data_IF_131450284553
#
_entry.id   IF_131450284553
#
_cell.length_a   1.000
_cell.length_b   1.000
_cell.length_c   1.000
_cell.angle_alpha   90.00
_cell.angle_beta   90.00
_cell.angle_gamma   90.00
#
_symmetry.space_group_name_H-M   'P 1'
#
loop_
_entity.id
_entity.type
_entity.pdbx_description
1 polymer ?
#
# COMPACT_ATOMS: atom_id res chain seq x y z
N UNK A 1 -15.28 10.24 -4.05
CA UNK A 1 -14.52 10.07 -3.01
C UNK A 1 -13.55 9.42 -3.74
N UNK A 2 -12.59 9.72 -3.57
CA UNK A 2 -10.96 9.59 -4.13
C UNK A 2 -10.09 8.23 -3.63
N UNK A 3 -10.72 6.64 -4.21
CA UNK A 3 -10.73 5.67 -4.01
C UNK A 3 -9.01 5.37 -3.68
N UNK A 4 -8.42 6.17 -3.87
CA UNK A 4 -6.51 5.84 -3.39
C UNK A 4 -6.72 6.04 -2.36
N UNK A 5 -7.04 6.79 -1.46
CA UNK A 5 -7.03 7.00 -0.17
C UNK A 5 -8.12 6.62 0.91
N UNK A 6 -9.21 6.30 0.57
CA UNK A 6 -9.87 5.38 1.06
C UNK A 6 -9.53 3.96 2.20
N UNK A 7 -9.86 4.12 3.12
CA UNK A 7 -9.31 3.28 4.08
C UNK A 7 -10.12 1.77 4.17
N UNK A 8 -11.25 2.10 3.71
CA UNK A 8 -12.68 0.94 4.02
C UNK A 8 -11.92 -0.09 2.61
N UNK A 9 -11.19 0.87 1.65
CA UNK A 9 -10.40 -0.25 0.68
C UNK A 9 -9.11 -0.92 0.83
N UNK A 10 -9.74 -2.22 0.19
CA UNK A 10 -8.41 -3.47 0.77
C UNK A 10 -7.00 -2.62 0.26
N UNK A 11 -6.11 -2.55 0.83
CA UNK A 11 -4.83 -2.20 1.41
C UNK A 11 -3.95 -2.68 -0.71
N UNK A 12 -4.39 -4.00 -0.92
CA UNK A 12 -3.61 -4.33 -2.14
C UNK A 12 -4.15 -3.87 -3.25
N UNK A 13 -5.51 -3.49 -3.26
CA UNK A 13 -6.56 -2.90 -4.61
C UNK A 13 -6.25 -1.21 -4.29
N UNK A 14 -5.49 -0.51 -3.55
CA UNK A 14 -4.80 0.56 -3.26
C UNK A 14 -3.60 1.04 -3.93
N UNK A 15 -2.69 -0.11 -3.60
CA UNK A 15 -2.15 -0.11 -4.15
C UNK A 15 -1.45 -0.39 -5.40
N UNK A 16 -2.46 -1.55 -6.03
CA UNK A 16 -2.78 -2.00 -7.49
C UNK A 16 -2.79 -0.39 -8.70
N UNK A 17 -3.74 0.52 -7.66
CA UNK A 17 -4.23 1.58 -8.67
C UNK A 17 -2.96 2.19 -8.97
N UNK A 18 -2.45 2.66 -8.04
CA UNK A 18 -0.68 3.11 -7.98
C UNK A 18 0.32 2.34 -8.94
N UNK A 19 0.63 1.12 -9.14
CA UNK A 19 1.18 0.32 -10.02
C UNK A 19 0.43 0.62 -11.38
N UNK A 20 -0.91 0.06 -11.63
CA UNK A 20 -1.53 0.46 -12.36
C UNK A 20 -1.62 2.65 -13.42
N UNK A 21 -1.83 2.95 -12.69
CA UNK A 21 -1.29 3.65 -13.29
C UNK A 21 0.12 4.79 -13.49
N UNK A 22 1.04 4.13 -12.39
CA UNK A 22 2.54 4.30 -13.05
C UNK A 22 3.23 3.64 -13.65
N UNK A 23 2.42 2.32 -14.25
CA UNK A 23 3.06 1.42 -15.03
C UNK A 23 2.38 2.19 -16.37
N UNK A 24 1.10 2.27 -16.57
CA UNK A 24 0.43 2.75 -17.56
C UNK A 24 0.65 4.20 -18.09
N UNK A 25 0.98 5.01 -17.16
CA UNK A 25 1.64 6.84 -17.70
C UNK A 25 2.92 6.74 -17.68
N UNK A 26 3.56 6.02 -16.94
CA UNK A 26 5.65 5.48 -17.07
C UNK A 26 5.82 5.35 -18.76
N UNK A 27 5.24 3.68 -18.83
CA UNK A 27 5.22 3.24 -20.33
C UNK A 27 4.66 3.89 -21.20
N UNK A 28 4.04 4.49 -21.62
CA UNK A 28 3.24 5.31 -22.25
C UNK A 28 4.54 6.88 -23.09
N UNK A 29 5.10 7.22 -21.87
CA UNK A 29 6.11 8.54 -22.36
C UNK A 29 7.07 7.66 -22.86
N UNK A 30 7.30 6.48 -22.36
CA UNK A 30 8.32 5.93 -22.60
C UNK A 30 8.17 5.46 -24.23
N UNK A 31 7.40 5.12 -24.33
CA UNK A 31 6.89 5.01 -26.31
C UNK A 31 6.71 5.89 -26.51
N UNK A 32 6.33 7.31 -26.50
CA UNK A 32 6.14 8.54 -27.01
C UNK A 32 7.64 9.24 -27.01
N UNK A 33 8.50 8.69 -26.22
CA UNK A 33 10.08 9.14 -26.35
C UNK A 33 10.69 8.04 -26.85
N UNK A 34 10.52 7.24 -27.34
CA UNK A 34 11.13 6.07 -28.25
C UNK A 34 10.53 6.78 -29.90
N UNK A 35 9.32 6.59 -30.00
CA UNK A 35 9.12 7.60 -31.04
C UNK A 35 9.73 8.77 -31.43
N UNK A 36 9.51 9.73 -30.58
CA UNK A 36 10.68 10.93 -31.08
C UNK A 36 11.91 10.92 -31.13
N UNK A 37 12.70 9.92 -30.46
CA UNK A 37 14.25 10.13 -30.49
C UNK A 37 14.80 8.77 -31.73
N UNK A 38 14.03 8.15 -31.44
CA UNK A 38 14.70 6.73 -32.81
C UNK A 38 12.62 6.26 -33.80
N UNK A 39 11.93 7.28 -33.74
CA UNK A 39 10.62 6.76 -34.50
C UNK A 39 10.19 5.27 -34.42
N UNK A 40 9.47 4.97 -35.98
CA UNK A 40 8.28 3.85 -35.45
C UNK A 40 9.64 2.64 -36.04
N UNK A 41 10.69 2.29 -34.99
CA UNK A 41 11.19 1.13 -35.16
C UNK A 41 10.97 -0.46 -34.35
N UNK A 42 11.39 -1.48 -34.96
CA UNK A 42 10.95 -2.73 -34.32
C UNK A 42 11.01 -2.33 -32.47
N UNK A 43 11.61 -1.72 -31.74
CA UNK A 43 11.78 -1.74 -30.44
C UNK A 43 10.23 -1.02 -29.86
N UNK A 44 10.44 0.92 -30.92
CA UNK A 44 9.13 1.26 -30.29
C UNK A 44 8.05 0.57 -30.68
N UNK A 45 7.43 -0.26 -31.55
CA UNK A 45 6.36 -0.94 -31.79
C UNK A 45 6.19 -1.99 -30.61
N UNK A 46 7.14 -2.46 -30.07
CA UNK A 46 7.20 -3.84 -28.81
C UNK A 46 6.87 -2.66 -27.20
N UNK A 47 7.26 -1.68 -27.29
CA UNK A 47 7.11 -0.93 -26.34
C UNK A 47 5.75 -0.11 -26.38
N UNK A 48 4.61 0.30 -27.84
CA UNK A 48 3.44 0.03 -27.29
C UNK A 48 2.91 -1.15 -27.57
N UNK A 49 3.35 -2.36 -27.36
CA UNK A 49 2.19 -3.59 -27.36
C UNK A 49 2.58 -4.02 -25.93
N UNK A 50 3.65 -3.27 -25.26
CA UNK A 50 3.81 -3.53 -23.62
C UNK A 50 2.64 -3.08 -23.17
N UNK A 51 2.53 -1.40 -23.32
CA UNK A 51 2.24 -0.52 -23.25
C UNK A 51 0.70 -1.02 -23.43
N UNK A 52 -0.22 -1.40 -24.28
CA UNK A 52 -1.54 -1.63 -24.50
C UNK A 52 -1.55 -3.33 -23.14
N UNK A 53 -0.77 -4.20 -23.15
CA UNK A 53 -1.11 -4.98 -22.20
C UNK A 53 -0.88 -4.32 -20.73
N UNK A 54 -0.04 -3.82 -20.23
CA UNK A 54 0.13 -2.76 -19.28
C UNK A 54 -1.49 -2.30 -18.48
N UNK A 55 -1.89 -1.11 -19.80
CA UNK A 55 -3.43 -0.97 -20.30
C UNK A 55 -4.80 -2.06 -19.64
N UNK A 56 -4.38 -2.99 -20.94
CA UNK A 56 -5.53 -3.97 -20.65
C UNK A 56 -5.38 -4.70 -18.88
N UNK A 57 -4.59 -5.07 -18.79
CA UNK A 57 -3.81 -5.76 -17.44
C UNK A 57 -4.81 -4.64 -16.30
N UNK A 58 -4.43 -3.35 -16.22
CA UNK A 58 -4.93 -2.52 -15.24
C UNK A 58 -6.38 -1.91 -15.33
N UNK A 59 -6.88 -2.31 -16.68
CA UNK A 59 -8.30 -2.57 -16.82
C UNK A 59 -9.46 -3.15 -15.81
N UNK A 60 -8.69 -4.80 -16.72
CA UNK A 60 -8.83 -5.82 -15.90
C UNK A 60 -8.74 -6.19 -14.67
N UNK A 61 -7.74 -5.82 -14.01
CA UNK A 61 -7.54 -6.00 -12.79
C UNK A 61 -8.26 -4.79 -11.36
N UNK A 62 -8.62 -3.95 -12.17
CA UNK A 62 -10.06 -2.99 -11.72
C UNK A 62 -11.08 -3.80 -11.59
N UNK A 63 -11.86 -4.48 -12.77
CA UNK A 63 -12.78 -4.81 -13.19
C UNK A 63 -13.14 -5.98 -12.45
N UNK A 64 -12.17 -6.91 -12.58
CA UNK A 64 -12.29 -8.85 -12.10
C UNK A 64 -11.78 -8.57 -10.93
N UNK A 65 -11.73 -7.21 -10.29
CA UNK A 65 -10.94 -7.50 -9.16
C UNK A 65 -9.99 -8.59 -8.91
N UNK A 66 -9.49 -9.15 -9.90
CA UNK A 66 -8.26 -10.09 -9.96
C UNK A 66 -6.70 -9.15 -9.70
N UNK A 67 -6.30 -8.27 -8.59
CA UNK A 67 -5.52 -7.18 -8.46
C UNK A 67 -4.09 -7.77 -8.51
N UNK A 68 -3.77 -8.65 -7.84
CA UNK A 68 -2.51 -9.28 -7.45
C UNK A 68 -2.49 -10.12 -8.87
N UNK A 69 -3.02 -10.91 -9.76
CA UNK A 69 -3.17 -11.45 -10.73
C UNK A 69 -2.21 -10.54 -11.39
N UNK A 70 -3.13 -9.56 -12.02
CA UNK A 70 -2.51 -8.27 -12.72
C UNK A 70 -1.53 -7.63 -12.43
N UNK A 71 -1.00 -7.34 -11.29
CA UNK A 71 -0.05 -7.05 -10.76
C UNK A 71 1.69 -7.88 -10.97
N UNK A 72 1.30 -9.20 -10.74
CA UNK A 72 2.34 -10.18 -11.31
C UNK A 72 2.49 -10.26 -12.63
N UNK A 73 1.60 -10.44 -13.67
CA UNK A 73 1.39 -9.95 -15.24
C UNK A 73 2.40 -8.70 -15.36
N UNK A 74 1.47 -7.04 -15.17
CA UNK A 74 2.71 -6.25 -15.47
C UNK A 74 4.16 -6.28 -14.80
N UNK A 75 4.18 -6.88 -13.77
CA UNK A 75 5.90 -6.68 -12.72
C UNK A 75 6.58 -7.78 -13.87
N UNK A 76 6.45 -9.14 -13.84
CA UNK A 76 7.17 -9.74 -14.94
C UNK A 76 7.25 -9.35 -16.41
N UNK A 77 6.20 -8.36 -17.08
CA UNK A 77 6.09 -8.32 -18.41
C UNK A 77 7.27 -6.75 -18.53
N UNK A 78 7.40 -5.91 -17.51
CA UNK A 78 7.77 -5.04 -17.48
C UNK A 78 9.39 -5.24 -17.08
N UNK A 79 9.46 -6.49 -16.10
CA UNK A 79 10.84 -6.95 -15.78
C UNK A 79 12.24 -7.56 -15.92
N UNK A 80 10.88 -8.50 -16.66
CA UNK A 80 12.17 -9.84 -17.53
C UNK A 80 11.64 -9.52 -18.73
N UNK A 81 11.53 -9.15 -19.05
CA UNK A 81 10.98 -8.63 -20.83
C UNK A 81 11.55 -7.22 -21.37
N UNK A 82 11.00 -6.15 -20.98
CA UNK A 82 10.37 -4.84 -22.04
C UNK A 82 11.74 -4.25 -21.42
N UNK A 83 12.32 -3.99 -19.89
CA UNK A 83 13.38 -3.18 -19.56
C UNK A 83 14.74 -3.90 -20.02
N UNK A 84 14.92 -5.12 -19.74
CA UNK A 84 16.20 -6.19 -20.11
C UNK A 84 15.92 -5.74 -21.91
N UNK A 85 15.12 -5.84 -22.42
CA UNK A 85 15.38 -5.85 -23.87
C UNK A 85 15.58 -4.23 -24.56
N UNK A 86 14.75 -3.47 -23.65
CA UNK A 86 14.98 -1.92 -24.05
C UNK A 86 16.79 -1.84 -23.74
N UNK A 87 17.20 -2.03 -22.97
CA UNK A 87 18.54 -2.04 -22.20
C UNK A 87 19.81 -2.62 -23.30
N UNK A 88 19.38 -3.96 -23.60
CA UNK A 88 19.77 -4.46 -24.67
C UNK A 88 20.23 -3.60 -25.83
N UNK A 89 19.21 -3.18 -26.23
CA UNK A 89 19.15 -2.34 -27.04
C UNK A 89 19.43 -1.30 -27.50
N UNK A 90 19.07 0.11 -26.52
CA UNK A 90 19.17 1.51 -26.22
C UNK A 90 20.81 1.51 -25.44
N UNK A 91 21.08 0.55 -24.89
CA UNK A 91 22.22 0.17 -23.69
C UNK A 91 22.00 1.28 -22.44
N UNK A 92 23.51 1.80 -22.08
CA UNK A 92 23.44 2.74 -20.88
C UNK A 92 22.03 3.51 -20.83
N UNK A 93 21.31 4.12 -21.52
CA UNK A 93 20.70 4.98 -21.68
C UNK A 93 19.49 4.57 -21.09
N UNK A 94 19.16 3.39 -20.71
CA UNK A 94 17.96 2.90 -20.22
C UNK A 94 18.16 1.91 -18.81
N UNK A 95 19.17 1.91 -18.38
CA UNK A 95 19.38 1.38 -17.24
C UNK A 95 18.82 1.59 -15.70
N UNK A 96 18.36 3.16 -15.83
CA UNK A 96 17.35 3.43 -15.03
C UNK A 96 15.94 2.56 -14.81
N UNK A 97 15.67 2.39 -15.91
CA UNK A 97 14.20 1.51 -16.04
C UNK A 97 14.52 -0.09 -15.38
N UNK A 98 15.36 -0.83 -15.45
CA UNK A 98 15.72 -1.82 -14.23
C UNK A 98 16.06 -1.77 -13.12
N UNK A 99 16.44 -0.54 -12.70
CA UNK A 99 16.12 0.08 -11.40
C UNK A 99 14.75 -0.22 -10.76
N UNK A 100 14.20 1.15 -11.58
CA UNK A 100 12.72 1.38 -11.68
C UNK A 100 12.16 -0.10 -11.57
N UNK A 101 12.36 -1.21 -12.50
CA UNK A 101 11.52 -2.86 -11.84
C UNK A 101 12.12 -3.01 -10.71
N UNK A 102 13.22 -3.19 -10.31
CA UNK A 102 13.48 -3.62 -8.32
C UNK A 102 12.60 -2.95 -7.47
N UNK A 103 12.55 -1.79 -7.73
CA UNK A 103 11.78 -0.43 -6.78
C UNK A 103 10.24 -0.84 -6.41
N UNK A 104 9.67 -1.39 -7.95
CA UNK A 104 8.49 -1.79 -8.18
C UNK A 104 8.27 -3.13 -8.10
N UNK A 105 9.11 -4.16 -7.82
CA UNK A 105 9.01 -5.34 -7.23
C UNK A 105 8.66 -5.42 -5.58
N UNK A 106 10.07 -4.57 -5.36
CA UNK A 106 10.30 -4.49 -3.12
C UNK A 106 8.90 -3.81 -3.26
N UNK A 107 8.45 -3.43 -3.90
CA UNK A 107 7.15 -1.84 -3.19
C UNK A 107 5.70 -2.72 -3.55
N UNK A 108 5.62 -3.53 -4.60
CA UNK A 108 3.97 -3.97 -4.97
C UNK A 108 3.83 -5.12 -5.06
N UNK A 109 4.74 -6.30 -4.83
CA UNK A 109 4.75 -7.71 -4.34
C UNK A 109 5.04 -7.97 -2.59
N UNK A 110 4.39 -9.22 -2.65
CA UNK A 110 4.29 -9.55 -1.35
C UNK A 110 6.09 -10.36 -0.94
N UNK A 111 6.95 -10.14 0.36
CA UNK A 111 7.89 -9.92 0.57
C UNK A 111 8.52 -11.23 0.02
N UNK A 112 8.03 -12.57 0.11
CA UNK A 112 8.53 -13.87 -0.42
C UNK A 112 8.36 -13.79 -1.39
N UNK A 113 7.73 -12.78 -2.72
CA UNK A 113 7.64 -13.38 -3.90
C UNK A 113 9.01 -12.11 -4.47
N UNK A 114 8.76 -11.12 -3.82
CA UNK A 114 9.90 -9.97 -3.95
C UNK A 114 11.35 -10.58 -4.13
N UNK A 115 11.60 -11.52 -2.62
CA UNK A 115 13.12 -11.58 -3.03
C UNK A 115 13.35 -12.41 -3.91
N UNK A 116 12.17 -13.48 -3.98
CA UNK A 116 12.44 -14.42 -5.73
C UNK A 116 12.68 -14.10 -7.13
N UNK A 117 11.53 -13.05 -7.05
CA UNK A 117 11.60 -11.95 -8.30
C UNK A 117 12.91 -11.07 -8.33
N UNK A 118 13.00 -10.51 -7.65
CA UNK A 118 14.14 -9.43 -6.85
C UNK A 118 15.49 -10.14 -7.40
N UNK A 119 15.68 -11.60 -7.12
CA UNK A 119 17.00 -12.16 -7.33
C UNK A 119 16.97 -12.89 -8.86
N UNK A 120 15.61 -13.15 -9.55
CA UNK A 120 15.52 -13.39 -10.76
C UNK A 120 15.91 -12.23 -11.66
N UNK A 121 15.18 -11.03 -11.43
CA UNK A 121 15.51 -10.01 -11.68
C UNK A 121 16.54 -9.48 -12.26
N UNK A 122 17.43 -9.79 -10.93
CA UNK A 122 19.09 -9.01 -10.49
C UNK A 122 19.54 -9.82 -11.94
N UNK A 123 19.61 -11.05 -11.85
CA UNK A 123 20.49 -12.56 -12.70
C UNK A 123 20.04 -12.10 -14.17
N UNK A 124 18.68 -11.57 -14.48
CA UNK A 124 18.48 -11.25 -15.77
C UNK A 124 18.91 -9.74 -16.50
N UNK A 125 18.64 -9.14 -15.59
CA UNK A 125 19.62 -7.76 -15.71
C UNK A 125 21.00 -7.81 -16.20
N UNK A 126 21.86 -8.70 -14.74
CA UNK A 126 23.32 -8.55 -15.04
C UNK A 126 23.62 -9.66 -16.30
N UNK A 127 22.74 -10.32 -17.12
CA UNK A 127 22.75 -11.09 -17.79
C UNK A 127 22.61 -10.51 -19.31
N UNK A 128 21.46 -9.25 -19.37
CA UNK A 128 21.73 -8.07 -20.39
C UNK A 128 22.74 -7.45 -19.92
N UNK A 129 23.20 -6.97 -19.49
CA UNK A 129 23.99 -6.15 -19.24
C UNK A 129 25.28 -6.70 -20.02
N UNK A 130 25.83 -8.43 -19.51
CA UNK A 130 27.04 -8.61 -19.90
C UNK A 130 26.43 -9.04 -21.35
N UNK A 131 25.41 -9.49 -22.23
CA UNK A 131 25.35 -9.74 -23.38
C UNK A 131 25.14 -8.22 -24.05
N UNK A 132 25.03 -6.96 -23.89
CA UNK A 132 24.63 -5.73 -24.45
C UNK A 132 26.54 -5.88 -24.65
N UNK A 133 27.16 -6.18 -23.37
CA UNK A 133 28.68 -5.75 -23.85
C UNK A 133 29.29 -6.33 -24.81
N UNK A 134 29.13 -8.15 -24.52
CA UNK A 134 30.12 -9.02 -25.65
C UNK A 134 29.45 -9.06 -27.16
N UNK A 135 27.85 -8.99 -27.13
CA UNK A 135 27.28 -9.08 -27.97
C UNK A 135 26.21 -7.71 -28.12
N UNK A 136 27.06 -6.41 -28.96
CA UNK A 136 26.16 -5.42 -29.02
C UNK A 136 25.42 -5.65 -30.53
N UNK A 137 24.05 -5.24 -30.40
CA UNK A 137 22.96 -5.11 -31.59
C UNK A 137 23.40 -3.88 -31.81
N UNK A 138 23.48 -3.89 -33.72
CA UNK A 138 23.48 -2.99 -33.97
C UNK A 138 21.47 -2.38 -34.64
N UNK A 139 20.70 -2.79 -33.78
CA UNK A 139 18.87 -2.21 -34.58
C UNK A 139 18.76 -1.13 -34.68
N UNK A 140 19.68 -0.24 -33.55
CA UNK A 140 19.23 0.89 -34.09
C UNK A 140 20.74 2.05 -34.06
N UNK A 141 20.75 3.22 -34.83
CA UNK A 141 21.83 4.13 -34.72
C UNK A 141 21.71 4.66 -33.45
N UNK A 142 22.36 4.64 -32.36
CA UNK A 142 22.63 4.78 -31.16
C UNK A 142 23.68 5.82 -31.34
N UNK A 143 23.26 7.55 -31.66
CA UNK A 143 24.16 8.23 -31.73
C UNK A 143 24.42 8.89 -30.49
N UNK A 144 25.33 9.25 -29.95
CA UNK A 144 25.70 10.01 -28.59
C UNK A 144 24.95 11.02 -27.82
N UNK A 145 24.37 11.75 -29.21
CA UNK A 145 23.00 12.51 -28.85
C UNK A 145 21.65 11.73 -28.57
N UNK A 146 21.31 10.80 -29.05
CA UNK A 146 20.43 10.20 -28.95
C UNK A 146 20.89 9.28 -27.70
N UNK A 147 21.38 8.52 -27.45
CA UNK A 147 22.09 8.17 -26.10
C UNK A 147 21.49 8.72 -24.90
N UNK A 148 21.83 10.44 -25.10
CA UNK A 148 21.79 11.35 -24.15
C UNK A 148 20.15 11.82 -23.93
N UNK A 149 19.63 11.66 -25.04
CA UNK A 149 18.25 12.01 -24.96
C UNK A 149 17.50 10.89 -24.31
N UNK A 150 18.08 9.70 -24.80
CA UNK A 150 17.13 8.46 -24.01
C UNK A 150 17.73 8.61 -22.48
N UNK A 151 18.58 8.78 -21.87
CA UNK A 151 18.79 9.13 -20.67
C UNK A 151 18.60 9.56 -19.93
N UNK A 152 18.42 11.25 -20.53
CA UNK A 152 17.37 12.37 -19.74
C UNK A 152 15.86 11.92 -19.99
N UNK A 153 15.48 11.37 -20.46
CA UNK A 153 13.82 10.61 -20.83
C UNK A 153 13.56 9.77 -19.86
N UNK A 154 14.34 8.64 -19.79
CA UNK A 154 14.31 7.74 -19.09
C UNK A 154 14.59 8.16 -17.29
N UNK A 155 15.35 8.88 -17.36
CA UNK A 155 15.80 9.72 -15.95
C UNK A 155 14.39 10.39 -15.58
N UNK A 156 13.99 11.44 -16.09
CA UNK A 156 12.93 11.91 -15.85
C UNK A 156 11.22 11.47 -15.60
N UNK A 157 11.61 10.60 -16.53
CA UNK A 157 10.50 9.10 -16.18
C UNK A 157 10.33 8.66 -14.99
N UNK A 158 11.61 7.83 -13.92
CA UNK A 158 11.89 6.88 -13.41
C UNK A 158 11.77 7.97 -12.48
N UNK A 159 12.68 9.25 -12.15
CA UNK A 159 12.26 9.99 -10.85
C UNK A 159 11.14 10.74 -10.39
N UNK A 160 10.10 10.95 -11.56
CA UNK A 160 9.24 11.27 -11.15
C UNK A 160 7.93 10.09 -11.01
N UNK A 161 8.10 9.36 -11.54
CA UNK A 161 7.21 7.73 -11.02
C UNK A 161 7.83 7.31 -9.65
N UNK A 162 9.03 7.30 -9.46
CA UNK A 162 9.39 6.92 -7.83
C UNK A 162 9.01 7.93 -6.94
N UNK A 163 8.96 9.15 -6.75
CA UNK A 163 8.55 10.16 -6.65
C UNK A 163 7.14 10.28 -6.19
N UNK A 164 6.63 9.84 -7.32
CA UNK A 164 5.33 10.00 -6.81
C UNK A 164 4.57 8.79 -6.28
N UNK A 165 5.02 7.47 -6.52
CA UNK A 165 4.23 6.72 -6.29
C UNK A 165 5.07 6.23 -4.62
N UNK A 166 6.58 7.08 -4.14
CA UNK A 166 6.64 6.98 -3.17
C UNK A 166 6.09 8.01 -2.00
N UNK A 167 5.26 9.40 -2.23
CA UNK A 167 4.60 10.27 -1.50
C UNK A 167 3.49 9.52 -1.31
N UNK A 168 2.89 8.91 -2.21
CA UNK A 168 1.13 8.48 -2.43
C UNK A 168 1.06 6.87 -1.26
N UNK A 169 2.15 6.47 -1.80
CA UNK A 169 1.93 5.34 -0.37
C UNK A 169 2.65 5.64 1.04
N UNK A 170 3.38 6.49 0.59
CA UNK A 170 3.56 7.15 2.65
C UNK A 170 2.24 7.34 2.99
N UNK A 171 1.88 8.57 2.26
CA UNK A 171 0.37 8.97 2.81
C UNK A 171 -0.74 7.94 2.80
N UNK A 172 -0.51 6.70 2.54
CA UNK A 172 -1.59 6.18 2.52
C UNK A 172 -1.10 4.88 3.62
N UNK A 173 0.10 4.34 4.05
CA UNK A 173 0.82 3.71 5.12
C UNK A 173 0.50 4.69 5.99
N UNK A 174 0.58 6.02 6.27
CA UNK A 174 0.19 7.12 7.68
C UNK A 174 -1.40 6.94 7.69
N UNK A 175 -2.36 7.22 6.94
CA UNK A 175 -4.12 6.48 6.99
C UNK A 175 -4.35 5.29 7.50
N UNK A 176 -3.36 4.30 7.37
CA UNK A 176 -3.79 3.26 7.55
C UNK A 176 -3.19 3.05 9.36
N UNK A 177 -2.36 3.77 9.23
CA UNK A 177 -1.65 3.07 11.12
C UNK A 177 -2.41 4.24 11.71
N UNK A 178 -3.34 5.03 11.41
CA UNK A 178 -3.98 5.86 11.81
C UNK A 178 -5.00 4.90 12.62
N UNK A 179 -5.63 4.48 11.33
CA UNK A 179 -6.80 3.58 11.26
C UNK A 179 -7.26 2.58 12.14
N UNK A 180 -5.56 1.53 12.38
CA UNK A 180 -5.61 0.90 12.86
C UNK A 180 -5.22 1.29 14.84
N UNK A 181 -4.66 2.10 15.05
CA UNK A 181 -4.78 2.56 16.10
C UNK A 181 -6.20 3.34 16.87
N UNK A 182 -6.89 3.78 15.75
CA UNK A 182 -8.21 4.23 16.26
C UNK A 182 -9.09 3.20 16.61
N UNK A 183 -8.69 1.68 15.30
CA UNK A 183 -9.71 0.37 15.68
C UNK A 183 -9.61 -0.07 17.46
N UNK A 184 -8.04 -0.33 17.26
CA UNK A 184 -7.38 -0.65 18.74
C UNK A 184 -7.91 -0.17 19.99
N UNK A 185 -8.39 1.35 19.53
CA UNK A 185 -8.50 1.80 20.91
C UNK A 185 -9.78 1.84 21.40
N UNK A 186 -10.78 1.07 20.10
CA UNK A 186 -12.19 1.25 20.34
C UNK A 186 -12.73 -0.13 20.41
N UNK A 187 -11.30 -1.34 19.74
CA UNK A 187 -11.80 -2.92 20.80
C UNK A 187 -10.67 -2.75 22.51
N UNK A 188 -10.12 -2.02 22.47
CA UNK A 188 -9.72 -1.74 24.06
C UNK A 188 -10.83 -1.10 24.89
N UNK A 189 -11.72 -0.11 24.45
CA UNK A 189 -12.52 0.40 25.19
C UNK A 189 -13.92 -0.46 25.07
N UNK A 190 -14.04 -1.36 24.03
CA UNK A 190 -15.06 -2.37 24.05
C UNK A 190 -14.63 -3.84 25.14
N UNK A 191 -13.41 -3.77 24.86
CA UNK A 191 -13.20 -5.28 26.00
C UNK A 191 -12.93 -4.65 27.38
N UNK A 192 -13.21 -3.50 27.88
CA UNK A 192 -13.01 -3.03 29.44
C UNK A 192 -13.27 -1.87 29.75
N UNK A 193 -14.65 -1.49 29.28
CA UNK A 193 -15.77 -0.86 29.55
C UNK A 193 -16.84 -1.74 29.33
N UNK A 194 -17.82 -1.67 30.52
CA UNK A 194 -19.43 -1.96 30.14
C UNK A 194 -20.00 -1.13 29.05
N UNK A 195 -21.27 -2.20 28.27
CA UNK A 195 -22.05 -0.81 27.28
C UNK A 195 -22.74 -0.70 27.68
N UNK A 196 -23.88 -0.47 28.44
CA UNK A 196 -24.48 -0.14 29.42
C UNK A 196 -24.35 1.31 29.97
N UNK A 197 -23.40 1.68 31.03
CA UNK A 197 -23.00 2.10 32.00
C UNK A 197 -21.60 3.08 31.35
N UNK A 198 -20.57 2.35 30.03
CA UNK A 198 -19.26 3.20 29.95
C UNK A 198 -18.16 3.13 31.13
N UNK A 199 -18.62 2.46 32.54
CA UNK A 199 -17.74 2.07 33.38
C UNK A 199 -17.10 1.16 33.22
N UNK A 200 -15.48 0.58 33.41
CA UNK A 200 -15.03 -0.39 33.40
C UNK A 200 -15.62 -1.70 33.62
N UNK A 201 -15.95 -2.72 32.90
CA UNK A 201 -16.55 -4.23 33.54
C UNK A 201 -15.86 -4.65 33.94
N UNK A 202 -16.47 -5.55 35.11
CA UNK A 202 -16.09 -6.53 35.93
C UNK A 202 -14.66 -6.91 35.58
N UNK A 203 -14.44 -7.64 34.16
CA UNK A 203 -13.11 -7.94 33.78
C UNK A 203 -12.05 -7.35 34.06
N UNK A 204 -12.24 -6.19 33.56
CA UNK A 204 -11.06 -5.04 33.93
C UNK A 204 -10.69 -5.09 35.22
N UNK A 205 -11.64 -5.25 36.54
CA UNK A 205 -11.77 -4.81 37.88
C UNK A 205 -10.96 -5.49 38.28
N UNK A 206 -10.99 -6.93 37.85
CA UNK A 206 -10.49 -7.98 38.77
C UNK A 206 -8.73 -8.11 38.16
N UNK A 207 -8.73 -8.06 36.95
CA UNK A 207 -7.11 -7.42 36.19
C UNK A 207 -6.38 -6.63 37.03
N UNK A 208 -7.04 -5.42 36.68
CA UNK A 208 -6.30 -4.22 38.18
C UNK A 208 -6.00 -4.44 39.31
N UNK A 209 -6.93 -5.10 39.94
CA UNK A 209 -7.28 -5.81 41.49
C UNK A 209 -5.89 -6.63 41.71
N UNK A 210 -5.84 -7.65 40.80
CA UNK A 210 -4.91 -8.46 41.01
C UNK A 210 -3.46 -7.86 40.28
N UNK A 211 -2.97 -6.82 40.06
CA UNK A 211 -2.12 -6.29 38.99
C UNK A 211 -1.46 -5.55 40.45
N UNK A 212 -2.44 -4.63 40.90
CA UNK A 212 -2.55 -4.09 42.68
C UNK A 212 -1.85 -4.91 43.70
N UNK A 213 -1.96 -6.33 43.57
CA UNK A 213 -1.71 -6.82 44.46
C UNK A 213 -0.13 -6.97 44.12
N UNK A 214 0.10 -8.06 42.89
CA UNK A 214 1.29 -8.16 42.48
C UNK A 214 2.22 -6.81 42.51
N UNK A 215 2.21 -5.74 42.61
CA UNK A 215 3.28 -4.61 42.97
C UNK A 215 3.28 -4.27 44.37
N UNK A 216 2.63 -4.93 45.54
CA UNK A 216 2.65 -5.14 46.74
C UNK A 216 2.49 -3.91 47.21
N UNK A 217 1.33 -2.98 46.91
CA UNK A 217 0.83 -2.14 47.29
C UNK A 217 0.07 -1.93 48.12
N UNK A 218 0.78 -2.18 49.93
CA UNK A 218 -0.07 -2.10 50.67
C UNK A 218 -1.54 -0.94 51.16
N UNK A 219 -1.42 -0.29 50.63
CA UNK A 219 -2.49 0.42 50.91
C UNK A 219 -3.45 1.17 49.51
N UNK A 220 -4.91 0.23 49.21
CA UNK A 220 -5.74 0.19 48.72
C UNK A 220 -7.11 -0.03 48.95
N UNK A 221 -7.39 0.81 48.94
CA UNK A 221 -8.51 1.62 49.07
C UNK A 221 -9.86 1.70 48.48
N UNK A 222 -10.69 0.73 48.50
CA UNK A 222 -11.95 0.35 47.33
C UNK A 222 -13.59 0.61 47.96
N UNK A 223 -13.95 1.05 47.14
CA UNK A 223 -15.95 1.41 47.33
C UNK A 223 -16.42 0.50 47.31
N UNK A 224 -17.14 -0.28 47.59
CA UNK A 224 -18.40 -0.50 46.75
C UNK A 224 -19.88 -0.21 46.98
N UNK A 225 -20.58 0.22 45.46
CA UNK A 225 -21.69 0.95 45.73
C UNK A 225 -22.61 0.18 44.86
N UNK A 226 -23.67 0.01 45.74
CA UNK A 226 -25.19 -1.16 45.46
C UNK A 226 -26.31 -0.01 45.22
N UNK A 227 -27.06 -0.38 44.39
CA UNK A 227 -28.03 0.69 44.14
C UNK A 227 -29.43 -0.42 44.27
N UNK A 228 -30.06 -0.31 45.52
CA UNK A 228 -30.97 -1.01 46.15
C UNK A 228 -32.19 -0.74 45.35
N UNK A 229 -32.46 0.25 44.79
CA UNK A 229 -33.67 0.64 44.26
C UNK A 229 -34.06 0.31 42.80
N UNK A 230 -33.00 -0.44 41.77
CA UNK A 230 -33.15 -0.76 40.31
C UNK A 230 -33.90 -2.04 40.66
N UNK A 231 -33.98 -2.76 41.25
CA UNK A 231 -34.87 -4.21 40.99
C UNK A 231 -36.05 -3.81 40.85
N UNK A 232 -36.68 -2.74 41.44
CA UNK A 232 -38.56 -2.36 41.22
C UNK A 232 -38.55 -1.78 39.93
N UNK A 233 -37.51 -1.16 39.88
CA UNK A 233 -38.13 0.04 38.23
C UNK A 233 -37.88 -0.79 37.14
N UNK A 234 -36.95 -1.79 36.90
CA UNK A 234 -36.70 -3.15 35.79
C UNK A 234 -38.13 -3.82 35.24
N UNK A 235 -39.13 -3.33 36.36
CA UNK A 235 -40.45 -4.38 35.70
C UNK A 235 -41.51 -3.39 34.75
N UNK A 236 -41.01 -2.10 34.54
CA UNK A 236 -41.94 -1.23 34.03
C UNK A 236 -41.11 -0.43 32.66
N UNK A 237 -41.31 -1.60 31.55
CA UNK A 237 -40.86 -1.15 30.05
C UNK A 237 -40.39 0.22 29.79
N UNK A 238 -41.64 0.76 30.49
CA UNK A 238 -40.90 2.77 29.93
C UNK A 238 -40.20 3.42 30.55
N UNK A 239 -39.78 2.95 31.99
CA UNK A 239 -38.69 3.33 32.23
C UNK A 239 -36.87 2.76 32.00
N UNK A 240 -36.90 1.84 31.33
CA UNK A 240 -35.55 1.72 30.96
C UNK A 240 -35.40 2.38 30.34
N UNK A 241 -36.42 3.18 29.13
CA UNK A 241 -35.62 4.26 28.37
C UNK A 241 -35.30 5.46 29.30
N UNK A 242 -36.27 5.84 30.78
CA UNK A 242 -35.83 7.21 31.49
C UNK A 242 -33.91 6.61 32.00
N UNK A 243 -33.74 5.53 32.08
CA UNK A 243 -32.75 5.16 32.73
C UNK A 243 -31.24 5.04 31.95
N UNK A 244 -31.64 4.79 30.36
CA UNK A 244 -31.33 5.31 29.33
C UNK A 244 -30.64 7.03 28.93
N UNK A 245 -31.62 7.32 29.32
CA UNK A 245 -31.76 9.27 28.99
C UNK A 245 -30.99 9.71 30.64
N UNK A 246 -31.35 8.83 31.35
CA UNK A 246 -30.73 9.70 33.03
C UNK A 246 -29.05 9.36 32.87
N UNK A 247 -28.79 8.25 32.69
CA UNK A 247 -27.23 7.92 32.32
C UNK A 247 -26.44 8.68 31.25
N UNK A 248 -27.07 9.12 30.17
CA UNK A 248 -26.57 9.86 29.25
C UNK A 248 -26.39 11.58 29.38
N UNK A 249 -27.20 11.71 30.28
CA UNK A 249 -27.10 13.12 31.26
C UNK A 249 -26.09 13.39 32.10
N UNK A 250 -25.14 12.20 32.56
CA UNK A 250 -24.00 12.56 33.66
C UNK A 250 -22.84 12.43 33.42
N UNK A 251 -22.64 13.12 32.25
CA UNK A 251 -21.14 13.34 31.34
C UNK A 251 -20.24 14.45 31.97
N UNK A 252 -20.97 14.61 33.72
CA UNK A 252 -20.10 15.71 34.65
C UNK A 252 -19.62 15.13 36.12
N UNK A 253 -18.71 13.69 35.88
CA UNK A 253 -18.37 13.70 36.44
C UNK A 253 -17.07 13.14 36.28
N UNK A 254 -16.28 14.40 36.17
CA UNK A 254 -15.01 14.31 36.40
C UNK A 254 -14.32 14.67 37.98
N UNK A 255 -14.34 13.12 38.66
CA UNK A 255 -14.08 12.96 39.73
C UNK A 255 -12.75 11.69 40.06
N UNK A 256 -11.64 13.02 40.43
CA UNK A 256 -10.41 11.77 40.39
C UNK A 256 -9.83 10.67 39.84
#
# INVERSE_FOLDING_TARGET
MNRLFDTSVNVGLRQFYVLGAAGSIGNLFGFVGNVYIYGLSAPTIFCALCTLVIFGMTFWGIRSRHVKRAAYVIITLITFFEFPILYYIYQTGTIVYMVLAMVAIATFLPTTAAVIFGCLAFLVDMSAVILAYYHPVDVELVTAESELNSMICSLMIVLFSVFTITIILNVQQKKQAEELTSLSRQLEQAADHDALTGLYNRRYLNRYLERLAQKGKKDVYAALIDLDFLRRSMMNTDMLLEMKCSLNLRGYWNVI
#
